data_IF_752332655191
#
_entry.id   IF_752332655191
#
_cell.length_a   1.000
_cell.length_b   1.000
_cell.length_c   1.000
_cell.angle_alpha   90.00
_cell.angle_beta   90.00
_cell.angle_gamma   90.00
#
_symmetry.space_group_name_H-M   'P 1'
#
loop_
_entity.id
_entity.type
_entity.pdbx_description
1 polymer ?
#
# COMPACT_ATOMS: atom_id res chain seq x y z
N UNK A 1 -36.60 42.12 -50.85
CA UNK A 1 -36.20 43.00 -49.67
C UNK A 1 -36.43 41.38 -48.44
N UNK A 2 -37.69 41.48 -48.71
CA UNK A 2 -37.88 40.63 -47.39
C UNK A 2 -37.39 39.42 -47.66
N UNK A 3 -36.91 38.38 -48.87
CA UNK A 3 -36.48 37.09 -48.56
C UNK A 3 -35.03 37.62 -48.44
N UNK A 4 -34.37 38.26 -48.70
CA UNK A 4 -32.89 38.87 -47.79
C UNK A 4 -32.74 38.70 -46.48
N UNK A 5 -33.98 39.16 -46.20
CA UNK A 5 -33.80 39.73 -44.06
C UNK A 5 -34.09 38.03 -43.96
N UNK A 6 -34.87 37.28 -44.28
CA UNK A 6 -35.34 35.66 -43.88
C UNK A 6 -34.02 35.21 -43.97
N UNK A 7 -33.15 35.16 -44.67
CA UNK A 7 -31.99 34.69 -45.40
C UNK A 7 -30.75 34.77 -44.20
N UNK A 8 -30.73 36.17 -43.69
CA UNK A 8 -29.71 36.93 -42.76
C UNK A 8 -30.10 36.72 -41.45
N UNK A 9 -31.35 35.91 -40.91
CA UNK A 9 -32.18 35.48 -39.74
C UNK A 9 -31.59 34.23 -39.31
N UNK A 10 -31.62 33.48 -40.75
CA UNK A 10 -31.44 31.96 -40.69
C UNK A 10 -30.03 31.59 -40.37
N UNK A 11 -28.96 32.65 -40.60
CA UNK A 11 -27.78 32.66 -40.22
C UNK A 11 -27.23 32.52 -38.85
N UNK A 12 -28.27 33.89 -38.30
CA UNK A 12 -27.92 34.15 -36.96
C UNK A 12 -28.38 32.88 -36.12
N UNK A 13 -29.17 31.75 -36.30
CA UNK A 13 -29.50 30.78 -35.12
C UNK A 13 -28.42 29.68 -36.03
N UNK A 14 -27.53 30.13 -36.21
CA UNK A 14 -26.65 28.90 -36.86
C UNK A 14 -24.83 29.02 -35.48
N UNK A 15 -25.02 30.51 -34.56
CA UNK A 15 -24.13 30.86 -34.11
C UNK A 15 -23.85 29.82 -32.21
N UNK A 16 -24.58 29.26 -32.61
CA UNK A 16 -24.36 28.42 -30.98
C UNK A 16 -23.22 27.62 -31.18
N UNK A 17 -22.31 27.30 -31.47
CA UNK A 17 -21.54 26.23 -30.88
C UNK A 17 -20.99 25.88 -28.92
N UNK A 18 -21.80 25.36 -28.92
CA UNK A 18 -21.62 25.45 -27.39
C UNK A 18 -20.32 24.74 -26.75
N UNK A 19 -19.30 25.07 -27.19
CA UNK A 19 -17.76 24.24 -27.00
C UNK A 19 -17.98 24.00 -25.70
N UNK A 20 -18.24 22.53 -24.96
CA UNK A 20 -18.33 22.18 -23.81
C UNK A 20 -17.07 22.22 -23.37
N UNK A 21 -16.19 23.18 -22.53
CA UNK A 21 -14.95 23.12 -21.92
C UNK A 21 -15.28 22.17 -20.99
N UNK A 22 -14.49 20.84 -20.76
CA UNK A 22 -14.61 20.03 -19.63
C UNK A 22 -14.45 20.97 -18.35
N UNK A 23 -14.98 21.12 -17.11
CA UNK A 23 -13.84 21.83 -16.18
C UNK A 23 -13.52 20.98 -15.32
N UNK A 24 -12.00 21.47 -15.34
CA UNK A 24 -11.34 20.54 -14.56
C UNK A 24 -11.32 19.93 -13.29
N UNK A 25 -10.92 18.38 -13.10
CA UNK A 25 -11.28 17.77 -12.19
C UNK A 25 -10.78 18.49 -10.80
N UNK A 26 -11.61 19.23 -9.94
CA UNK A 26 -10.85 19.36 -8.78
C UNK A 26 -10.19 18.29 -7.95
N UNK A 27 -8.96 18.62 -7.55
CA UNK A 27 -8.39 17.53 -6.87
C UNK A 27 -8.46 17.28 -5.72
N UNK A 28 -9.02 16.54 -4.81
CA UNK A 28 -9.32 16.68 -3.51
C UNK A 28 -8.35 17.15 -2.63
N UNK A 29 -8.21 18.06 -2.07
CA UNK A 29 -6.96 18.41 -1.15
C UNK A 29 -7.21 17.37 0.29
N UNK A 30 -5.69 16.14 0.25
CA UNK A 30 -5.74 15.74 0.92
C UNK A 30 -4.94 16.40 1.90
N UNK A 31 -5.36 16.45 3.21
CA UNK A 31 -4.46 16.69 4.29
C UNK A 31 -3.86 16.06 5.00
N UNK A 32 -2.51 15.16 4.47
CA UNK A 32 -1.68 13.51 5.75
C UNK A 32 -1.13 14.40 6.97
N UNK A 33 -1.02 13.26 7.70
CA UNK A 33 -0.39 13.71 9.05
C UNK A 33 1.08 14.01 8.65
N UNK A 34 1.79 14.55 9.30
CA UNK A 34 3.48 14.26 9.61
C UNK A 34 4.15 12.94 10.07
N UNK A 35 4.91 12.77 9.12
CA UNK A 35 5.62 11.20 9.77
C UNK A 35 6.89 11.02 10.85
N UNK A 36 5.80 10.34 11.39
CA UNK A 36 6.44 10.54 12.81
C UNK A 36 6.36 8.58 13.11
N UNK A 37 7.32 7.65 13.68
CA UNK A 37 7.53 6.74 14.11
C UNK A 37 7.41 6.47 15.48
N UNK A 38 7.45 5.24 15.81
CA UNK A 38 7.56 4.69 17.02
C UNK A 38 7.73 3.24 16.71
N UNK A 39 8.33 2.50 17.91
CA UNK A 39 9.01 1.51 18.01
C UNK A 39 7.61 0.20 18.04
N UNK A 40 7.78 -0.71 17.68
CA UNK A 40 6.59 -1.75 18.17
C UNK A 40 6.95 -2.44 19.14
N UNK A 41 6.02 -2.16 20.10
CA UNK A 41 6.17 -3.00 21.86
C UNK A 41 5.16 -4.34 21.89
N UNK A 42 5.66 -5.23 21.34
CA UNK A 42 5.17 -7.05 21.32
C UNK A 42 6.00 -8.07 21.50
N UNK A 43 5.96 -9.47 22.25
CA UNK A 43 6.86 -9.83 22.33
C UNK A 43 7.05 -11.15 21.24
N UNK A 44 7.45 -10.66 19.97
CA UNK A 44 7.43 -11.58 19.00
C UNK A 44 9.16 -11.09 18.57
N UNK A 45 9.30 -12.44 17.75
CA UNK A 45 10.88 -12.40 17.41
C UNK A 45 11.06 -11.71 16.59
N UNK A 46 10.61 -10.12 16.14
CA UNK A 46 11.50 -9.22 15.52
C UNK A 46 11.12 -7.80 16.39
N UNK A 47 11.17 -6.96 15.53
CA UNK A 47 11.13 -5.57 16.28
C UNK A 47 10.68 -4.42 14.68
N UNK A 48 10.17 -3.45 14.68
CA UNK A 48 10.30 -2.57 13.50
C UNK A 48 9.61 -1.21 14.15
N UNK A 49 9.43 -0.30 13.24
CA UNK A 49 9.04 1.05 13.60
C UNK A 49 7.16 1.22 13.06
N UNK A 50 6.31 2.05 13.52
CA UNK A 50 5.42 2.25 12.27
C UNK A 50 4.75 3.40 12.61
N UNK A 51 4.06 4.36 11.84
CA UNK A 51 3.64 5.57 11.89
C UNK A 51 2.46 5.83 13.29
N UNK A 52 2.75 6.45 14.27
CA UNK A 52 2.23 7.35 15.34
C UNK A 52 0.58 7.11 15.47
N UNK A 53 0.27 7.59 13.97
CA UNK A 53 -1.23 8.15 13.63
C UNK A 53 -1.77 6.98 13.25
N UNK A 54 -1.37 5.84 13.30
CA UNK A 54 -2.07 4.35 12.79
C UNK A 54 -2.48 3.57 14.51
N UNK A 55 -3.22 2.46 14.25
CA UNK A 55 -3.58 1.97 15.33
C UNK A 55 -3.22 0.79 15.06
N UNK A 56 -2.52 -0.38 16.56
CA UNK A 56 -1.92 -1.58 16.44
C UNK A 56 -2.81 -2.11 16.62
N UNK A 57 -3.19 -3.57 16.04
CA UNK A 57 -4.00 -4.43 16.76
C UNK A 57 -3.79 -5.79 16.75
N UNK A 58 -3.20 -6.47 18.03
CA UNK A 58 -3.26 -7.63 17.93
C UNK A 58 -3.90 -8.90 17.99
N UNK A 59 -4.05 -10.11 17.27
CA UNK A 59 -5.21 -10.93 17.40
C UNK A 59 -4.77 -12.14 17.73
N UNK A 60 -5.27 -12.80 18.13
CA UNK A 60 -5.03 -13.94 19.44
C UNK A 60 -4.16 -14.45 19.34
N UNK A 61 -3.37 -14.74 18.24
CA UNK A 61 -1.95 -15.16 18.39
C UNK A 61 -0.69 -13.75 18.39
N UNK A 62 -0.09 -13.60 19.16
CA UNK A 62 0.54 -13.07 19.81
C UNK A 62 1.40 -12.40 18.83
N UNK A 63 1.56 -13.02 17.50
CA UNK A 63 3.06 -12.64 16.30
C UNK A 63 1.57 -12.46 15.25
N UNK A 64 0.05 -12.35 14.92
CA UNK A 64 -0.54 -12.20 14.13
C UNK A 64 -0.40 -10.30 14.26
N UNK A 65 -0.99 -8.90 13.71
CA UNK A 65 -0.77 -7.94 14.10
C UNK A 65 -1.63 -7.62 12.85
N UNK A 66 -2.48 -6.11 13.20
CA UNK A 66 -2.80 -5.71 11.99
C UNK A 66 -2.65 -3.95 12.31
N UNK A 67 -1.79 -3.39 11.71
CA UNK A 67 -1.61 -1.76 11.49
C UNK A 67 -2.41 -1.13 10.61
N UNK A 68 -3.47 -0.59 11.40
CA UNK A 68 -4.87 0.09 11.09
C UNK A 68 -4.18 1.64 11.06
N UNK A 69 -4.71 1.85 9.67
CA UNK A 69 -4.71 3.56 9.11
C UNK A 69 -6.47 3.90 9.29
N UNK A 70 -6.88 4.49 10.41
CA UNK A 70 -8.37 4.79 10.61
C UNK A 70 -8.85 5.94 9.32
N UNK A 71 -7.89 7.10 9.25
CA UNK A 71 -8.44 7.99 8.34
C UNK A 71 -8.26 7.70 6.88
N UNK A 72 -7.32 6.87 6.73
CA UNK A 72 -7.05 6.65 5.38
C UNK A 72 -7.67 4.74 4.48
N UNK A 73 -8.66 4.75 5.61
CA UNK A 73 -9.22 3.82 5.03
C UNK A 73 -8.56 2.39 4.70
N UNK A 74 -7.25 2.44 5.53
CA UNK A 74 -6.07 1.56 4.94
C UNK A 74 -6.18 0.06 6.21
N UNK A 75 -5.45 -1.16 5.92
CA UNK A 75 -4.69 -1.98 7.05
C UNK A 75 -3.84 -2.74 6.40
N UNK A 76 -2.92 -2.92 7.23
CA UNK A 76 -1.72 -3.46 6.82
C UNK A 76 -1.53 -4.87 8.06
N UNK A 77 -2.03 -5.91 7.18
CA UNK A 77 -1.92 -7.17 7.92
C UNK A 77 -0.76 -8.02 8.02
N UNK A 78 -0.02 -8.33 8.70
CA UNK A 78 1.48 -8.63 9.17
C UNK A 78 1.09 -10.15 9.89
N UNK A 79 1.86 -11.27 9.25
CA UNK A 79 1.81 -12.35 9.58
C UNK A 79 3.27 -12.89 9.66
N UNK A 80 3.47 -13.46 10.90
CA UNK A 80 4.98 -13.90 11.25
C UNK A 80 4.77 -15.91 11.18
N UNK A 81 5.81 -16.41 10.70
CA UNK A 81 5.53 -17.96 10.56
C UNK A 81 7.04 -18.41 11.36
N UNK A 82 7.24 -19.28 12.01
CA UNK A 82 8.54 -20.43 12.31
C UNK A 82 8.86 -20.84 11.20
N UNK A 83 9.99 -20.95 10.18
CA UNK A 83 10.14 -21.88 9.52
C UNK A 83 10.88 -23.06 10.16
N UNK A 84 10.15 -24.43 9.32
CA UNK A 84 10.69 -25.46 9.32
C UNK A 84 11.23 -26.29 7.95
N UNK A 85 12.23 -25.57 7.42
CA UNK A 85 12.44 -25.73 6.43
C UNK A 85 12.10 -25.75 5.26
N UNK A 86 10.68 -24.82 5.55
CA UNK A 86 10.01 -24.77 4.33
C UNK A 86 9.44 -23.18 3.97
N UNK A 87 10.86 -22.61 4.00
CA UNK A 87 11.29 -21.14 3.01
C UNK A 87 10.50 -21.32 1.80
N UNK A 88 10.88 -22.17 0.55
CA UNK A 88 10.48 -22.15 -0.71
C UNK A 88 8.78 -21.94 -0.32
N UNK A 89 8.36 -22.78 0.18
CA UNK A 89 6.53 -22.82 0.29
C UNK A 89 5.84 -21.54 0.41
N UNK A 90 6.32 -20.69 1.76
CA UNK A 90 6.22 -19.47 2.27
C UNK A 90 6.68 -18.35 0.65
N UNK A 91 7.88 -18.75 0.80
CA UNK A 91 8.12 -17.55 -1.01
C UNK A 91 7.15 -17.81 -1.85
N UNK A 92 7.13 -18.95 -2.58
CA UNK A 92 5.67 -19.19 -3.39
C UNK A 92 4.82 -18.88 -3.23
N UNK A 93 3.97 -19.58 -2.11
CA UNK A 93 2.88 -18.67 -1.58
C UNK A 93 2.48 -17.29 -1.40
N UNK A 94 3.36 -16.52 -0.78
CA UNK A 94 3.54 -15.04 -1.27
C UNK A 94 3.70 -14.98 -2.73
N UNK A 95 4.49 -15.03 -3.47
CA UNK A 95 4.34 -14.76 -4.59
C UNK A 95 3.17 -15.17 -5.33
N UNK A 96 2.59 -16.29 -4.93
CA UNK A 96 1.19 -16.45 -5.78
C UNK A 96 0.18 -15.39 -5.18
N UNK A 97 -0.03 -15.14 -4.07
CA UNK A 97 -0.69 -13.98 -3.30
C UNK A 97 -0.48 -12.66 -3.88
N UNK A 98 0.61 -12.23 -4.41
CA UNK A 98 0.86 -10.88 -4.61
C UNK A 98 0.21 -10.65 -6.00
N UNK A 99 0.79 -12.04 -6.75
CA UNK A 99 0.49 -12.07 -8.74
C UNK A 99 -1.09 -12.24 -8.68
N UNK A 100 -1.91 -12.77 -7.70
CA UNK A 100 -3.07 -12.75 -7.95
C UNK A 100 -3.86 -11.42 -8.25
N UNK A 101 -3.46 -10.41 -7.67
CA UNK A 101 -4.09 -9.17 -7.38
C UNK A 101 -3.62 -8.20 -9.20
N UNK A 102 -2.98 -8.89 -9.88
CA UNK A 102 -2.47 -8.45 -11.25
C UNK A 102 -3.69 -8.24 -12.31
N UNK A 103 -4.73 -8.70 -11.80
CA UNK A 103 -6.20 -8.21 -12.91
C UNK A 103 -6.55 -6.97 -13.20
N UNK A 104 -6.02 -6.08 -11.96
CA UNK A 104 -6.80 -5.26 -11.10
C UNK A 104 -5.51 -3.98 -11.75
N UNK A 105 -4.39 -4.42 -11.54
CA UNK A 105 -2.99 -3.67 -11.28
C UNK A 105 -2.36 -2.91 -12.64
N UNK A 106 -1.93 -1.72 -12.92
CA UNK A 106 -1.41 -1.55 -13.80
C UNK A 106 -0.31 -2.08 -14.24
N UNK A 107 0.56 -2.20 -13.29
CA UNK A 107 1.99 -2.96 -13.45
C UNK A 107 2.31 -3.56 -11.55
N UNK A 108 3.21 -4.63 -11.44
CA UNK A 108 3.79 -4.92 -10.49
C UNK A 108 5.16 -4.66 -10.36
N UNK A 109 5.79 -3.99 -9.65
CA UNK A 109 7.47 -3.99 -9.43
C UNK A 109 7.77 -4.88 -8.43
N UNK A 110 9.01 -6.09 -9.00
CA UNK A 110 9.40 -6.41 -7.71
C UNK A 110 10.61 -5.71 -7.32
N UNK A 111 11.09 -5.45 -5.81
CA UNK A 111 12.01 -5.02 -5.12
C UNK A 111 12.60 -5.72 -4.34
N UNK A 112 14.17 -6.46 -4.42
CA UNK A 112 14.62 -7.23 -3.49
C UNK A 112 15.42 -6.77 -2.75
N UNK A 113 15.11 -6.90 -1.49
CA UNK A 113 15.63 -6.19 0.29
C UNK A 113 16.55 -7.41 0.47
N UNK A 114 17.82 -6.62 0.43
CA UNK A 114 19.01 -7.22 1.18
C UNK A 114 19.80 -6.54 2.13
N UNK A 115 19.54 -7.08 3.17
CA UNK A 115 20.57 -6.28 4.59
C UNK A 115 21.29 -7.66 5.45
N UNK A 116 22.16 -7.82 4.77
CA UNK A 116 23.25 -8.86 5.37
C UNK A 116 23.25 -8.61 7.03
N UNK A 117 23.71 -7.73 7.49
CA UNK A 117 24.51 -7.18 8.86
C UNK A 117 23.14 -7.57 9.67
N UNK A 118 21.70 -7.37 9.14
CA UNK A 118 20.70 -7.75 10.21
C UNK A 118 20.08 -8.99 9.84
N UNK A 119 20.71 -9.48 8.92
CA UNK A 119 20.32 -11.16 8.35
C UNK A 119 18.67 -10.94 7.57
N UNK A 120 18.27 -10.12 6.98
CA UNK A 120 17.19 -9.51 6.57
C UNK A 120 16.55 -9.57 5.11
N UNK A 121 16.20 -10.41 4.24
CA UNK A 121 16.13 -10.32 2.84
C UNK A 121 14.86 -10.56 2.61
N UNK A 122 14.35 -10.27 1.63
CA UNK A 122 13.07 -10.65 1.04
C UNK A 122 12.88 -9.85 0.15
N UNK A 123 11.31 -9.78 -0.43
CA UNK A 123 10.54 -9.04 -1.95
C UNK A 123 9.50 -8.64 -1.43
N UNK A 124 9.65 -6.98 -2.21
CA UNK A 124 8.33 -5.89 -2.13
C UNK A 124 8.11 -6.45 -3.24
N UNK A 125 6.55 -6.53 -3.64
CA UNK A 125 5.52 -6.17 -4.21
C UNK A 125 5.18 -5.09 -4.47
N UNK A 126 5.42 -4.02 -4.95
CA UNK A 126 4.65 -2.05 -5.38
C UNK A 126 4.11 -2.44 -6.80
N UNK A 127 2.75 -2.51 -6.45
CA UNK A 127 1.44 -2.18 -7.56
C UNK A 127 1.55 -0.76 -7.70
N UNK A 128 1.46 -0.57 -9.44
CA UNK A 128 1.11 0.53 -9.83
C UNK A 128 -0.76 0.80 -10.28
N UNK A 129 -0.74 2.27 -10.43
CA UNK A 129 -2.30 2.22 -10.80
C UNK A 129 -3.10 1.63 -9.77
N UNK A 130 -4.44 1.99 -10.07
CA UNK A 130 -5.51 1.39 -8.86
C UNK A 130 -5.63 -0.16 -8.66
N UNK A 131 -5.73 0.10 -7.61
CA UNK A 131 -5.45 -1.70 -6.87
C UNK A 131 -5.66 -1.95 -5.62
N UNK A 132 -6.60 -2.63 -5.59
CA UNK A 132 -7.21 -3.23 -3.58
C UNK A 132 -6.30 -3.42 -2.83
N UNK A 133 -4.83 -3.31 -3.62
CA UNK A 133 -3.64 -3.64 -2.43
C UNK A 133 -2.03 -2.98 -2.74
N UNK A 134 -1.78 -1.78 -2.00
CA UNK A 134 -0.61 -0.88 -2.27
C UNK A 134 0.67 -1.30 -2.99
N UNK A 135 0.45 -2.44 -1.77
CA UNK A 135 2.24 -2.86 -1.52
C UNK A 135 2.02 -4.39 -0.78
N UNK A 136 3.02 -5.27 -0.99
CA UNK A 136 2.70 -6.61 -0.69
C UNK A 136 4.18 -6.80 -0.29
N UNK A 137 4.74 -7.76 1.23
CA UNK A 137 6.14 -7.81 0.95
C UNK A 137 6.47 -9.28 1.89
N UNK A 138 7.29 -10.01 1.63
CA UNK A 138 8.20 -10.79 2.63
C UNK A 138 9.80 -10.35 2.94
N UNK A 139 9.30 -10.72 4.81
CA UNK A 139 10.96 -10.79 5.13
C UNK A 139 11.20 -12.06 5.65
N UNK A 140 12.47 -12.58 5.81
CA UNK A 140 13.13 -13.51 5.68
C UNK A 140 14.45 -13.37 6.56
N UNK A 141 14.83 -14.54 7.69
CA UNK A 141 16.46 -14.85 7.86
C UNK A 141 16.80 -15.68 7.30
N UNK A 142 16.67 -16.29 6.23
CA UNK A 142 16.16 -17.75 5.47
C UNK A 142 16.19 -19.04 6.09
N UNK A 143 16.30 -19.02 7.26
CA UNK A 143 16.42 -20.40 8.02
C UNK A 143 15.25 -20.27 9.27
N UNK A 144 14.57 -19.36 9.84
CA UNK A 144 14.08 -19.71 11.19
C UNK A 144 12.89 -18.91 10.61
N UNK A 145 12.79 -17.47 10.32
CA UNK A 145 11.86 -16.45 10.35
C UNK A 145 11.45 -16.27 8.84
N UNK A 146 10.27 -16.00 8.72
CA UNK A 146 8.83 -15.72 7.75
C UNK A 146 8.35 -14.60 8.09
N UNK A 147 7.99 -13.14 7.92
CA UNK A 147 7.47 -12.30 8.17
C UNK A 147 6.62 -11.71 6.67
N UNK A 148 5.22 -11.61 6.69
CA UNK A 148 4.64 -11.12 5.40
C UNK A 148 3.89 -10.29 5.81
N UNK A 149 3.60 -8.92 5.19
CA UNK A 149 3.09 -7.82 5.20
C UNK A 149 2.08 -7.85 3.99
N UNK A 150 1.14 -7.41 4.28
CA UNK A 150 -0.02 -6.80 2.61
C UNK A 150 -1.01 -5.52 3.35
N UNK A 151 -0.83 -4.99 2.24
CA UNK A 151 -1.87 -3.68 2.38
C UNK A 151 -2.75 -3.52 2.08
N UNK A 152 -4.20 -3.04 2.34
CA UNK A 152 -5.15 -3.51 1.47
C UNK A 152 -6.59 -2.10 2.10
N UNK A 153 -6.93 -1.51 0.87
CA UNK A 153 -7.96 -0.81 1.20
C UNK A 153 -9.35 -1.20 1.62
N UNK A 154 -9.88 -0.53 2.52
CA UNK A 154 -11.91 -0.89 2.60
C UNK A 154 -12.49 0.17 2.45
N UNK A 155 -12.36 0.34 0.86
CA UNK A 155 -12.95 1.90 0.32
C UNK A 155 -12.66 1.23 -1.39
N UNK A 156 -14.08 1.98 -2.40
CA UNK A 156 -13.75 1.59 -3.64
C UNK A 156 -12.66 1.92 -4.37
N UNK A 157 -12.31 1.29 -5.04
CA UNK A 157 -11.08 1.11 -6.00
C UNK A 157 -11.00 2.25 -7.19
N UNK A 158 -10.74 3.44 -6.92
CA UNK A 158 -10.65 4.37 -8.14
C UNK A 158 -9.65 5.48 -8.05
N UNK A 159 -9.22 6.42 -8.92
CA UNK A 159 -8.07 7.21 -8.99
C UNK A 159 -8.16 8.27 -7.78
N UNK A 160 -8.70 8.51 -6.66
CA UNK A 160 -8.90 9.11 -5.42
C UNK A 160 -8.40 8.44 -4.33
N UNK A 161 -7.73 7.61 -4.69
CA UNK A 161 -7.35 6.08 -3.77
C UNK A 161 -5.23 6.97 -4.00
N UNK A 162 -5.13 6.60 -4.82
CA UNK A 162 -3.68 6.68 -5.12
C UNK A 162 -3.03 7.60 -4.63
N UNK A 163 -3.72 9.03 -3.99
CA UNK A 163 -2.49 9.45 -2.91
C UNK A 163 -2.66 9.05 -2.10
N UNK A 164 -3.32 8.15 -1.58
CA UNK A 164 -3.51 7.69 0.26
C UNK A 164 -2.35 6.39 -0.17
N UNK A 165 -2.31 5.94 -1.09
CA UNK A 165 -1.60 4.73 -1.64
C UNK A 165 -0.18 5.35 -1.15
N UNK A 166 0.09 6.10 -1.80
CA UNK A 166 1.66 6.61 -2.50
C UNK A 166 1.97 7.07 -0.81
N UNK A 167 1.44 7.62 -0.06
CA UNK A 167 1.12 8.10 0.98
C UNK A 167 1.85 6.57 2.10
N UNK A 168 0.95 5.65 2.15
CA UNK A 168 0.90 4.41 3.04
C UNK A 168 2.38 3.89 2.38
N UNK A 169 2.55 3.98 1.00
CA UNK A 169 3.77 3.19 0.56
C UNK A 169 5.03 3.10 1.50
N UNK A 170 5.30 4.67 1.78
CA UNK A 170 6.26 5.26 2.26
C UNK A 170 6.60 4.60 3.78
N UNK A 171 5.68 4.51 4.45
CA UNK A 171 5.60 4.14 5.89
C UNK A 171 5.64 2.49 5.54
N UNK A 172 5.26 1.64 4.86
CA UNK A 172 5.91 0.44 4.83
C UNK A 172 7.46 0.18 4.08
N UNK A 173 7.54 1.11 3.51
CA UNK A 173 9.43 1.01 3.29
C UNK A 173 10.14 1.21 4.37
N UNK A 174 9.65 2.06 5.09
CA UNK A 174 9.90 2.57 6.59
C UNK A 174 9.98 1.70 7.49
N UNK A 175 9.03 0.71 7.64
CA UNK A 175 8.52 -0.47 8.21
C UNK A 175 10.07 -1.54 7.81
N UNK A 176 9.97 -1.70 6.85
CA UNK A 176 11.08 -3.04 5.89
C UNK A 176 12.42 -2.40 6.74
N UNK A 177 12.69 -0.96 6.49
CA UNK A 177 13.95 -0.38 6.83
C UNK A 177 14.47 -0.81 8.16
N UNK A 178 13.38 -0.29 8.92
CA UNK A 178 13.68 -0.03 10.04
C UNK A 178 13.62 -1.88 11.00
N UNK A 179 12.99 -2.95 10.14
CA UNK A 179 12.94 -4.16 10.59
C UNK A 179 14.13 -5.05 10.71
N UNK A 180 14.02 -5.68 12.16
CA UNK A 180 15.21 -6.72 12.80
C UNK A 180 14.69 -7.42 13.26
N UNK A 181 15.37 -8.66 13.05
CA UNK A 181 14.97 -9.93 14.50
C UNK A 181 16.05 -9.55 15.52
N UNK A 182 14.79 -10.44 16.63
CA UNK A 182 15.67 -10.18 17.86
C UNK A 182 16.20 -11.54 18.01
N UNK A 183 16.99 -11.38 18.67
CA UNK A 183 18.22 -12.60 19.23
C UNK A 183 17.20 -13.18 20.58
N UNK A 184 17.78 -14.47 20.50
CA UNK A 184 16.81 -15.02 21.48
C UNK A 184 17.60 -14.44 23.06
N UNK A 185 18.51 -13.55 23.33
CA UNK A 185 18.99 -13.14 24.06
C UNK A 185 18.31 -12.28 25.07
N UNK A 186 17.41 -11.25 24.06
CA UNK A 186 16.69 -10.03 24.33
C UNK A 186 15.65 -10.36 25.40
N UNK A 187 15.33 -11.74 25.27
CA UNK A 187 14.19 -11.96 26.00
C UNK A 187 14.07 -12.24 27.61
N UNK A 188 15.39 -11.87 28.47
CA UNK A 188 15.69 -12.09 29.89
C UNK A 188 16.33 -10.67 30.56
N UNK A 189 15.27 -9.39 30.09
CA UNK A 189 15.55 -8.36 30.83
C UNK A 189 14.22 -8.03 31.11
#
# INVERSE_FOLDING_TARGET
MKSRLLLFLLVLLLSCNNDYTPKPKALIKLDFPKKEYEKIAINCPFDFEFPVYSQLKKKNDDCLIDIVFPNQNGVLYLSYFALENNLNEHAEQSQKLAYKHNIIADAITEQFYVNDSLKVYGVLYDYDGVSATAIQFYLTDSVNHFFRGALYFNTEINDSILPINNFLKYDIKHLIETFHWKDKLDESL
#
